data_IF_992056780395
#
_entry.id   IF_992056780395
#
_cell.length_a   1.000
_cell.length_b   1.000
_cell.length_c   1.000
_cell.angle_alpha   90.00
_cell.angle_beta   90.00
_cell.angle_gamma   90.00
#
_symmetry.space_group_name_H-M   'P 1'
#
loop_
_entity.id
_entity.type
_entity.pdbx_description
1 polymer ?
#
# COMPACT_ATOMS: atom_id res chain seq x y z
N UNK A 1 13.81 18.70 -8.22
CA UNK A 1 12.47 19.13 -8.87
C UNK A 1 12.21 18.79 -10.03
N UNK A 2 13.47 19.90 -10.68
CA UNK A 2 13.85 19.83 -12.31
C UNK A 2 14.01 18.36 -13.17
N UNK A 3 14.13 16.69 -12.45
CA UNK A 3 14.73 16.34 -12.98
C UNK A 3 13.19 15.27 -13.05
N UNK A 4 12.42 15.31 -12.03
CA UNK A 4 11.28 14.75 -11.85
C UNK A 4 9.84 15.04 -12.63
N UNK A 5 9.84 16.47 -13.27
CA UNK A 5 9.22 17.26 -13.94
C UNK A 5 9.55 16.61 -15.73
N UNK A 6 10.26 15.76 -15.85
CA UNK A 6 10.60 15.31 -17.43
C UNK A 6 10.16 13.79 -16.68
N UNK A 7 9.05 13.34 -17.58
CA UNK A 7 7.94 12.44 -17.85
C UNK A 7 9.06 10.73 -18.19
N UNK A 8 10.07 11.08 -18.35
CA UNK A 8 11.03 9.90 -18.79
C UNK A 8 11.63 9.44 -17.81
N UNK A 9 12.22 10.46 -17.37
CA UNK A 9 12.95 10.23 -16.04
C UNK A 9 12.21 9.94 -14.88
N UNK A 10 10.83 10.39 -14.39
CA UNK A 10 10.10 9.81 -13.47
C UNK A 10 9.73 8.41 -13.73
N UNK A 11 9.31 8.34 -14.85
CA UNK A 11 8.65 6.75 -15.02
C UNK A 11 9.54 5.64 -14.87
N UNK A 12 11.10 5.91 -15.51
CA UNK A 12 12.31 5.06 -15.37
C UNK A 12 12.59 4.91 -13.87
N UNK A 13 12.72 5.86 -13.41
CA UNK A 13 13.24 5.72 -12.11
C UNK A 13 12.21 5.08 -10.63
N UNK A 14 10.53 5.55 -10.80
CA UNK A 14 10.10 5.19 -9.93
C UNK A 14 8.55 4.31 -10.35
N UNK A 15 8.27 4.33 -11.42
CA UNK A 15 7.30 3.38 -11.66
C UNK A 15 7.48 2.06 -12.67
N UNK A 16 6.78 1.11 -12.22
CA UNK A 16 6.93 -0.12 -13.01
C UNK A 16 5.17 -0.40 -13.57
N UNK A 17 5.27 -0.08 -15.57
CA UNK A 17 3.75 0.05 -15.97
C UNK A 17 3.33 -1.66 -15.79
N UNK A 18 2.70 -2.42 -15.76
CA UNK A 18 2.21 -3.83 -16.26
C UNK A 18 1.30 -3.36 -17.53
N UNK A 19 2.15 -4.57 -18.93
CA UNK A 19 1.04 -3.75 -19.91
C UNK A 19 -0.69 -4.03 -20.28
N UNK A 20 -1.28 -4.35 -19.08
CA UNK A 20 -2.21 -4.44 -18.77
C UNK A 20 -3.16 -2.59 -19.02
N UNK A 21 -1.95 -1.41 -18.80
CA UNK A 21 -2.78 -0.49 -18.53
C UNK A 21 -1.64 0.85 -18.79
N UNK A 22 -1.93 1.85 -18.84
CA UNK A 22 -1.12 3.01 -18.91
C UNK A 22 -0.86 4.23 -18.12
N UNK A 23 0.37 4.67 -18.26
CA UNK A 23 0.85 5.99 -17.20
C UNK A 23 0.53 7.19 -17.90
N UNK A 24 -0.51 8.05 -18.56
CA UNK A 24 -0.27 8.67 -19.39
C UNK A 24 0.45 10.03 -18.60
N UNK A 25 0.65 10.85 -19.88
CA UNK A 25 1.58 12.47 -19.20
C UNK A 25 0.98 13.34 -18.29
N UNK A 26 -0.40 13.63 -18.88
CA UNK A 26 -1.57 14.38 -17.98
C UNK A 26 -1.74 13.73 -16.80
N UNK A 27 -1.75 12.52 -16.56
CA UNK A 27 -1.46 11.87 -14.71
C UNK A 27 -0.42 12.15 -14.17
N UNK A 28 0.61 12.11 -14.79
CA UNK A 28 2.00 11.59 -14.49
C UNK A 28 2.95 12.90 -14.47
N UNK A 29 1.89 14.24 -13.58
CA UNK A 29 2.85 15.49 -13.57
C UNK A 29 3.49 15.24 -11.69
N UNK A 30 4.75 15.43 -11.53
CA UNK A 30 5.28 14.91 -10.36
C UNK A 30 5.17 16.27 -9.88
N UNK A 31 4.87 17.64 -10.59
CA UNK A 31 5.13 18.78 -10.23
C UNK A 31 3.30 18.89 -9.40
N UNK A 32 2.55 18.75 -9.78
CA UNK A 32 1.26 18.52 -9.31
C UNK A 32 1.07 17.19 -8.52
N UNK A 33 1.42 16.36 -8.54
CA UNK A 33 1.49 15.03 -7.42
C UNK A 33 2.47 15.24 -6.12
N UNK A 34 3.78 16.04 -6.11
CA UNK A 34 4.11 16.25 -5.00
C UNK A 34 4.20 17.49 -3.83
N UNK A 35 3.19 18.48 -4.46
CA UNK A 35 2.45 19.60 -3.95
C UNK A 35 1.52 19.05 -3.57
N UNK A 36 0.38 18.48 -3.78
CA UNK A 36 -0.99 18.37 -3.76
C UNK A 36 -0.31 17.78 -1.63
N UNK A 37 -1.15 18.95 -0.96
CA UNK A 37 -1.88 18.58 0.17
C UNK A 37 -2.39 17.19 0.75
N UNK A 38 -2.10 16.99 1.52
CA UNK A 38 -2.22 14.96 1.94
C UNK A 38 -2.44 15.35 3.32
N UNK A 39 -2.36 16.61 4.33
CA UNK A 39 -2.11 16.68 5.69
C UNK A 39 -3.32 16.02 6.49
N UNK A 40 -3.35 15.49 7.33
CA UNK A 40 -4.47 15.36 8.55
C UNK A 40 -3.89 15.66 10.02
N UNK A 41 -5.32 16.82 10.24
CA UNK A 41 -4.92 16.91 11.61
C UNK A 41 -4.84 15.44 12.72
N UNK A 42 -4.36 15.43 13.26
CA UNK A 42 -4.36 14.02 14.46
C UNK A 42 -5.22 13.95 15.28
N UNK A 43 -6.56 13.29 15.36
CA UNK A 43 -7.27 12.98 16.09
C UNK A 43 -7.56 11.46 16.70
N UNK A 44 -7.04 11.25 18.03
CA UNK A 44 -6.79 9.95 18.56
C UNK A 44 -8.39 9.53 18.83
N UNK A 45 -9.51 10.66 18.72
CA UNK A 45 -10.74 9.88 19.19
C UNK A 45 -11.67 9.18 18.68
N UNK A 46 -11.42 9.51 16.89
CA UNK A 46 -11.84 8.66 16.01
C UNK A 46 -10.86 8.37 14.92
N UNK A 47 -11.71 7.53 14.45
CA UNK A 47 -10.47 6.04 13.57
C UNK A 47 -10.45 7.23 12.42
N UNK A 48 -8.93 6.94 11.92
CA UNK A 48 -8.50 7.95 11.01
C UNK A 48 -7.54 7.41 9.73
N UNK A 49 -7.25 5.96 10.31
CA UNK A 49 -6.54 4.78 8.99
C UNK A 49 -7.46 3.75 9.49
N UNK A 50 -7.51 3.21 7.81
CA UNK A 50 -7.86 1.55 7.75
C UNK A 50 -6.66 0.54 7.32
N UNK A 51 -6.35 -0.08 7.73
CA UNK A 51 -5.53 -1.35 7.41
C UNK A 51 -6.40 -2.65 7.04
N UNK A 52 -5.89 -3.04 6.27
CA UNK A 52 -7.14 -4.41 5.80
C UNK A 52 -6.59 -5.51 4.79
N UNK A 53 -6.40 -6.49 4.71
CA UNK A 53 -6.17 -7.23 4.03
C UNK A 53 -7.21 -7.99 2.85
N UNK A 54 -7.31 -7.97 1.59
CA UNK A 54 -7.63 -8.89 0.70
C UNK A 54 -7.15 -10.34 0.72
N UNK A 55 -5.89 -10.18 0.78
CA UNK A 55 -5.87 -11.51 1.03
C UNK A 55 -4.97 -12.07 2.33
N UNK A 56 -5.86 -12.68 3.40
CA UNK A 56 -5.40 -12.31 4.74
C UNK A 56 -5.00 -13.56 5.31
N UNK A 57 -5.08 -14.96 3.83
CA UNK A 57 -4.19 -15.89 4.44
C UNK A 57 -3.12 -15.90 3.75
N UNK A 58 -2.23 -15.31 3.52
CA UNK A 58 -1.13 -14.59 2.98
C UNK A 58 0.20 -14.41 4.26
N UNK A 59 1.05 -15.53 4.33
CA UNK A 59 2.29 -15.82 4.77
C UNK A 59 3.40 -15.50 3.89
N UNK A 60 4.73 -15.65 5.42
CA UNK A 60 6.10 -15.32 5.14
C UNK A 60 6.77 -17.40 5.08
N UNK A 61 8.04 -17.17 4.90
CA UNK A 61 8.57 -18.55 4.60
C UNK A 61 8.38 -19.21 6.02
N UNK A 62 8.95 -18.60 7.03
CA UNK A 62 8.92 -19.29 8.28
C UNK A 62 7.63 -19.10 9.34
N UNK A 63 6.38 -19.23 8.62
CA UNK A 63 5.22 -18.99 9.24
C UNK A 63 4.45 -20.34 9.79
N UNK A 64 4.50 -21.14 11.09
CA UNK A 64 3.95 -21.59 11.33
C UNK A 64 3.25 -21.59 12.75
N UNK A 65 2.81 -22.79 13.33
CA UNK A 65 2.07 -22.78 14.71
C UNK A 65 2.83 -21.99 16.28
N UNK A 66 4.24 -21.95 15.59
CA UNK A 66 5.09 -21.62 16.75
C UNK A 66 5.93 -20.15 15.88
N UNK A 67 5.12 -19.66 15.11
CA UNK A 67 5.07 -18.69 14.48
C UNK A 67 4.20 -17.33 13.21
N UNK A 68 2.74 -17.70 14.43
CA UNK A 68 1.62 -17.39 13.84
C UNK A 68 1.72 -15.58 13.27
N UNK A 69 2.59 -14.66 13.78
CA UNK A 69 2.97 -13.57 13.23
C UNK A 69 3.38 -13.04 12.07
N UNK A 70 3.96 -14.28 11.41
CA UNK A 70 4.52 -14.32 10.10
C UNK A 70 3.62 -14.38 9.04
N UNK A 71 2.71 -13.56 9.15
CA UNK A 71 0.92 -13.57 8.28
C UNK A 71 1.42 -12.32 7.90
N UNK A 72 0.79 -11.65 6.72
CA UNK A 72 -0.10 -10.15 6.67
C UNK A 72 -0.51 -9.05 7.47
N UNK A 73 -1.44 -10.48 8.28
CA UNK A 73 -2.45 -9.58 9.29
C UNK A 73 -1.32 -9.34 10.51
N UNK A 74 -0.74 -10.50 11.05
CA UNK A 74 0.55 -10.32 11.96
C UNK A 74 1.29 -9.34 11.55
N UNK A 75 1.86 -8.71 10.44
CA UNK A 75 2.51 -7.50 10.28
C UNK A 75 1.68 -6.51 9.73
N UNK A 76 0.81 -6.11 9.89
CA UNK A 76 -0.76 -5.22 9.97
C UNK A 76 -0.26 -5.07 11.48
N UNK A 77 -0.64 -5.72 11.91
CA UNK A 77 -0.66 -5.86 14.06
C UNK A 77 0.37 -4.57 13.82
N UNK A 78 1.62 -4.82 13.66
CA UNK A 78 2.96 -3.97 13.82
C UNK A 78 2.36 -2.80 13.36
N UNK A 79 2.20 -2.39 11.76
CA UNK A 79 2.01 -1.50 11.40
C UNK A 79 1.28 -0.07 12.28
N UNK A 80 -0.35 -0.87 12.70
CA UNK A 80 -1.29 -0.26 13.45
C UNK A 80 -0.49 -0.10 14.54
N UNK A 81 -0.15 -0.49 15.32
CA UNK A 81 0.57 -0.52 16.35
C UNK A 81 1.85 1.05 16.53
N UNK A 82 2.56 1.32 15.07
CA UNK A 82 3.47 1.92 15.28
C UNK A 82 2.81 3.03 14.93
N UNK A 83 1.83 3.36 14.12
CA UNK A 83 0.61 4.31 13.62
C UNK A 83 0.04 4.92 15.05
N UNK A 84 -0.70 4.05 15.93
CA UNK A 84 -1.25 4.82 17.08
C UNK A 84 -0.11 4.97 17.92
N UNK A 85 1.01 4.68 18.23
CA UNK A 85 2.11 5.45 18.86
C UNK A 85 2.44 6.34 18.19
N UNK A 86 2.34 6.87 17.16
CA UNK A 86 2.17 8.15 16.47
C UNK A 86 1.12 9.12 17.08
N UNK A 87 -0.22 8.61 17.66
CA UNK A 87 -0.83 9.52 17.63
C UNK A 87 -2.01 9.32 16.81
N UNK A 88 -2.43 8.53 15.92
CA UNK A 88 -3.80 8.06 14.92
C UNK A 88 -4.35 7.09 15.40
N UNK A 89 -5.50 7.38 15.32
CA UNK A 89 -6.49 6.37 15.85
C UNK A 89 -6.71 5.29 14.33
N UNK A 90 -6.20 4.26 14.59
CA UNK A 90 -6.18 3.13 13.23
C UNK A 90 -7.12 1.88 13.51
N UNK A 91 -8.10 1.58 12.73
CA UNK A 91 -8.96 -0.14 12.60
C UNK A 91 -8.11 -0.85 11.85
N UNK A 92 -7.65 -1.71 12.25
CA UNK A 92 -6.67 -2.72 11.51
C UNK A 92 -8.01 -4.05 11.27
N UNK A 93 -8.54 -3.90 10.40
CA UNK A 93 -9.78 -5.02 9.78
C UNK A 93 -8.61 -6.57 9.67
N UNK A 94 -8.95 -7.71 10.44
CA UNK A 94 -8.52 -8.92 10.14
C UNK A 94 -9.28 -10.12 9.36
N UNK A 95 -10.88 -9.72 9.32
CA UNK A 95 -11.46 -10.41 8.21
C UNK A 95 -10.93 -11.08 7.30
N UNK A 96 -11.58 -11.87 6.96
CA UNK A 96 -11.07 -13.77 5.87
C UNK A 96 -11.63 -12.86 4.54
N UNK A 97 -11.00 -12.20 3.41
CA UNK A 97 -11.97 -11.73 2.28
C UNK A 97 -11.76 -12.99 1.25
N UNK A 98 -10.79 -13.73 1.80
CA UNK A 98 -10.31 -14.56 0.25
C UNK A 98 -10.69 -16.26 1.18
N UNK A 99 -11.68 -16.21 2.21
CA UNK A 99 -12.47 -17.88 2.12
C UNK A 99 -13.77 -17.51 2.01
N UNK A 100 -14.55 -18.69 1.24
CA UNK A 100 -15.65 -18.17 0.85
C UNK A 100 -16.26 -20.14 1.32
N UNK A 101 -17.36 -20.04 2.40
CA UNK A 101 -18.08 -21.56 2.55
C UNK A 101 -16.53 -22.73 3.09
N UNK A 102 -15.75 -21.79 3.41
CA UNK A 102 -14.11 -22.54 4.62
C UNK A 102 -13.46 -23.30 3.38
N UNK A 103 -13.65 -22.24 2.23
CA UNK A 103 -12.38 -22.74 0.91
C UNK A 103 -11.80 -21.43 0.30
N UNK A 104 -10.46 -21.52 0.19
CA UNK A 104 -9.88 -20.36 -0.33
C UNK A 104 -10.81 -20.07 -1.69
N UNK A 105 -11.05 -19.04 -1.98
CA UNK A 105 -11.72 -18.28 -3.11
C UNK A 105 -11.10 -16.77 -3.37
N UNK A 106 -9.73 -17.15 -3.78
CA UNK A 106 -8.62 -15.53 -4.17
C UNK A 106 -9.36 -14.73 -5.20
N UNK A 107 -10.40 -15.47 -6.23
CA UNK A 107 -10.48 -14.75 -7.74
C UNK A 107 -11.90 -13.88 -7.41
N UNK A 108 -12.15 -13.76 -5.81
CA UNK A 108 -13.34 -12.96 -5.49
C UNK A 108 -13.06 -12.10 -4.35
N UNK A 109 -11.96 -12.31 -3.78
CA UNK A 109 -11.75 -11.21 -2.29
C UNK A 109 -11.93 -9.76 -2.74
N UNK A 110 -11.48 -9.55 -3.39
CA UNK A 110 -11.44 -8.02 -3.89
C UNK A 110 -12.72 -7.59 -3.71
N UNK A 111 -13.74 -8.36 -3.83
CA UNK A 111 -15.55 -7.96 -3.94
C UNK A 111 -15.94 -8.48 -2.38
N UNK A 112 -15.60 -9.16 -1.99
CA UNK A 112 -15.63 -9.43 -0.04
C UNK A 112 -15.62 -8.73 0.59
N UNK A 113 -13.79 -8.24 0.31
CA UNK A 113 -12.89 -7.03 1.16
C UNK A 113 -13.70 -5.64 0.55
N UNK A 114 -14.68 -5.55 -0.62
CA UNK A 114 -15.32 -4.40 -1.03
C UNK A 114 -16.66 -4.39 0.26
N UNK A 115 -17.58 -5.34 0.61
CA UNK A 115 -18.31 -4.95 0.93
C UNK A 115 -18.39 -4.92 2.68
N UNK A 116 -17.08 -5.75 2.84
CA UNK A 116 -16.60 -4.90 4.44
C UNK A 116 -16.20 -4.18 4.85
N UNK A 117 -15.05 -3.54 3.80
CA UNK A 117 -14.93 -2.45 3.77
C UNK A 117 -15.32 -1.15 3.63
N UNK A 118 -16.26 -1.16 2.61
CA UNK A 118 -17.58 -0.22 2.61
C UNK A 118 -18.32 0.12 3.73
N UNK A 119 -19.00 -0.94 4.09
CA UNK A 119 -18.86 -1.26 5.92
C UNK A 119 -18.38 -0.22 6.74
N UNK A 120 -16.95 -0.72 7.00
CA UNK A 120 -16.59 0.07 8.14
C UNK A 120 -15.86 1.59 7.75
N UNK A 121 -16.55 1.62 6.27
CA UNK A 121 -15.86 3.49 5.91
C UNK A 121 -17.39 4.10 6.04
N UNK A 122 -18.74 2.88 6.38
CA UNK A 122 -20.29 3.70 6.33
C UNK A 122 -19.99 4.28 8.23
N UNK A 123 -19.71 2.98 8.75
CA UNK A 123 -19.53 3.40 10.20
C UNK A 123 -18.68 4.49 11.28
N UNK A 124 -17.52 4.15 9.88
CA UNK A 124 -16.85 5.30 10.30
C UNK A 124 -16.49 6.50 9.23
N UNK A 125 -17.00 7.69 9.20
CA UNK A 125 -16.46 8.27 7.91
C UNK A 125 -15.42 9.48 8.07
N UNK A 126 -14.72 9.62 9.35
CA UNK A 126 -13.80 9.89 9.50
C UNK A 126 -12.11 9.31 8.90
N UNK A 127 -12.78 8.30 8.34
CA UNK A 127 -11.36 7.24 8.01
C UNK A 127 -10.97 8.13 6.36
N UNK A 128 -9.63 8.69 6.50
CA UNK A 128 -9.20 9.47 5.48
C UNK A 128 -8.10 9.18 4.82
N UNK A 129 -7.83 7.32 5.06
CA UNK A 129 -6.64 6.69 4.60
C UNK A 129 -6.83 5.21 4.74
N UNK A 130 -6.44 4.12 3.74
CA UNK A 130 -6.91 2.85 3.35
C UNK A 130 -5.67 2.21 3.21
N UNK A 131 -5.46 1.18 3.72
CA UNK A 131 -4.23 0.34 3.21
C UNK A 131 -4.33 -1.12 3.04
N UNK A 132 -4.17 -1.52 1.92
CA UNK A 132 -4.44 -2.87 1.75
C UNK A 132 -3.33 -3.32 1.67
N UNK A 133 -2.63 -4.08 2.79
CA UNK A 133 -1.65 -5.16 3.40
C UNK A 133 -1.70 -5.85 2.43
N UNK A 134 -0.02 -6.63 2.03
CA UNK A 134 -0.12 -8.06 1.59
C UNK A 134 1.35 -8.33 1.52
N UNK A 135 1.98 -9.28 0.69
CA UNK A 135 3.47 -10.08 0.34
C UNK A 135 3.19 -10.59 -1.08
N UNK A 136 4.31 -10.04 -1.70
CA UNK A 136 4.54 -10.10 -3.14
C UNK A 136 4.80 -11.54 -3.42
N UNK A 137 4.35 -12.13 -4.63
CA UNK A 137 4.25 -13.46 -5.34
C UNK A 137 5.67 -13.61 -6.00
N UNK A 138 6.54 -14.00 -5.69
CA UNK A 138 7.93 -14.12 -6.45
C UNK A 138 8.60 -15.68 -6.87
N UNK A 139 9.42 -15.44 -7.81
CA UNK A 139 10.45 -16.75 -7.84
C UNK A 139 10.86 -17.43 -6.40
N UNK A 140 11.14 -18.63 -6.51
CA UNK A 140 11.47 -19.30 -5.24
C UNK A 140 12.99 -18.79 -5.13
N UNK A 141 13.86 -18.37 -5.92
CA UNK A 141 15.01 -17.85 -5.61
C UNK A 141 15.02 -16.00 -5.26
N UNK A 142 14.29 -15.48 -5.79
CA UNK A 142 14.27 -14.19 -5.19
C UNK A 142 13.98 -13.94 -3.86
N UNK A 143 14.96 -13.21 -3.07
CA UNK A 143 14.92 -12.76 -1.88
C UNK A 143 15.24 -11.13 -1.83
N UNK A 144 13.93 -10.82 -0.97
CA UNK A 144 13.90 -8.70 -1.40
C UNK A 144 14.07 -8.47 0.03
N UNK A 145 14.86 -8.24 0.33
CA UNK A 145 15.58 -7.48 1.48
C UNK A 145 16.95 -6.43 0.91
N UNK A 146 16.53 -5.54 1.99
CA UNK A 146 17.96 -4.65 2.07
C UNK A 146 18.35 -4.44 3.73
N UNK A 147 19.09 -3.87 4.04
CA UNK A 147 19.84 -3.30 5.16
C UNK A 147 18.97 -1.79 5.69
N UNK A 148 18.37 -1.69 6.44
CA UNK A 148 17.39 -0.89 7.07
C UNK A 148 17.67 -0.31 8.61
N UNK A 149 18.36 0.53 8.80
CA UNK A 149 18.48 1.00 10.34
C UNK A 149 19.37 -0.03 11.05
N UNK A 150 20.49 -0.25 10.03
CA UNK A 150 21.41 -1.82 10.64
C UNK A 150 20.29 -3.10 10.83
N UNK A 151 19.08 -3.51 10.01
CA UNK A 151 18.17 -4.74 10.51
C UNK A 151 17.69 -4.77 9.24
N UNK A 152 17.97 -6.05 8.71
CA UNK A 152 17.47 -6.74 7.45
C UNK A 152 16.05 -6.90 7.59
N UNK A 153 15.90 -5.94 6.43
CA UNK A 153 14.27 -5.10 6.14
C UNK A 153 13.68 -5.66 4.88
N UNK A 154 12.54 -6.66 5.04
CA UNK A 154 12.22 -6.47 3.37
C UNK A 154 11.54 -5.11 2.43
N UNK A 155 11.77 -5.46 1.26
CA UNK A 155 11.38 -4.47 0.78
C UNK A 155 10.16 -4.25 0.27
N UNK A 156 9.21 -3.25 0.49
CA UNK A 156 8.19 -2.77 -0.18
C UNK A 156 7.95 -2.37 -1.10
N UNK A 157 6.87 -2.15 -2.17
CA UNK A 157 6.30 -1.57 -3.02
C UNK A 157 4.86 -1.36 -3.25
N UNK A 158 4.30 -0.36 -3.63
CA UNK A 158 3.44 0.80 -3.43
C UNK A 158 2.96 0.20 -4.81
N UNK A 159 1.69 -0.28 -4.81
CA UNK A 159 0.84 -0.50 -5.99
C UNK A 159 -0.44 0.21 -5.86
N UNK A 160 -0.51 0.56 -7.26
CA UNK A 160 -1.72 1.96 -7.57
C UNK A 160 -2.63 0.86 -8.78
N UNK A 161 -3.65 0.99 -8.55
CA UNK A 161 -4.67 0.52 -9.39
C UNK A 161 -4.81 1.97 -10.87
N UNK A 162 -4.98 1.95 -11.72
CA UNK A 162 -4.79 2.98 -12.45
C UNK A 162 -6.11 3.30 -13.32
N UNK A 163 -7.69 1.84 -13.15
CA UNK A 163 -9.00 2.72 -13.51
C UNK A 163 -8.92 2.47 -15.23
N UNK A 164 -7.95 1.56 -16.02
CA UNK A 164 -7.83 2.15 -17.46
C UNK A 164 -6.58 1.32 -17.71
N UNK A 165 -6.75 0.78 -19.12
CA UNK A 165 -6.15 -0.33 -19.85
C UNK A 165 -5.28 0.43 -20.91
N UNK A 166 -4.50 -0.06 -22.30
CA UNK A 166 -4.26 0.75 -23.20
C UNK A 166 -4.99 1.16 -23.71
N UNK A 167 -6.23 1.09 -23.94
CA UNK A 167 -7.38 1.87 -25.16
C UNK A 167 -7.93 3.03 -24.38
N UNK A 168 -8.03 2.97 -23.22
CA UNK A 168 -8.42 4.31 -22.33
C UNK A 168 -9.01 3.48 -20.94
N UNK A 169 -9.76 4.99 -20.60
CA UNK A 169 -10.37 4.68 -18.98
C UNK A 169 -11.21 3.56 -19.12
N UNK A 170 -11.35 2.56 -17.89
CA UNK A 170 -12.57 1.65 -17.58
C UNK A 170 -13.82 2.45 -16.95
N UNK A 171 -14.89 2.82 -17.91
CA UNK A 171 -15.46 3.69 -17.32
C UNK A 171 -16.53 2.55 -16.39
N UNK A 172 -16.76 1.21 -16.14
CA UNK A 172 -17.29 1.17 -14.95
C UNK A 172 -16.81 0.38 -13.61
N UNK A 173 -15.51 1.06 -13.49
CA UNK A 173 -14.20 0.72 -12.83
C UNK A 173 -14.25 2.22 -12.26
N UNK A 174 -14.69 2.94 -11.90
CA UNK A 174 -13.82 4.34 -12.01
C UNK A 174 -13.28 4.40 -11.12
N UNK A 175 -12.06 5.25 -10.31
CA UNK A 175 -11.38 5.52 -9.10
C UNK A 175 -11.39 7.30 -9.15
N UNK A 176 -12.45 7.85 -8.81
CA UNK A 176 -12.50 9.12 -8.40
C UNK A 176 -10.91 9.64 -7.48
N UNK A 177 -10.30 8.97 -6.97
CA UNK A 177 -9.17 8.99 -6.11
C UNK A 177 -7.85 8.75 -6.94
N UNK A 178 -7.73 8.75 -8.13
CA UNK A 178 -6.82 8.06 -8.39
C UNK A 178 -5.28 9.00 -8.05
N UNK A 179 -5.94 10.80 -8.40
CA UNK A 179 -5.04 11.15 -8.79
C UNK A 179 -4.12 11.08 -7.23
N UNK A 180 -5.17 11.69 -6.25
CA UNK A 180 -4.87 11.48 -4.36
C UNK A 180 -3.64 10.35 -4.21
N UNK A 181 -3.92 9.61 -4.62
CA UNK A 181 -3.35 7.89 -4.26
C UNK A 181 -2.53 7.55 -5.03
N UNK A 182 -2.07 8.39 -6.35
CA UNK A 182 -1.03 8.77 -7.02
C UNK A 182 0.38 9.50 -6.35
N UNK A 183 -0.18 10.97 -5.94
CA UNK A 183 0.32 11.70 -4.71
C UNK A 183 0.84 10.86 -3.77
N UNK A 184 -0.33 10.25 -3.07
CA UNK A 184 -0.24 9.75 -1.94
C UNK A 184 1.48 8.69 -1.88
N UNK A 185 1.31 8.02 -2.86
CA UNK A 185 2.66 6.75 -3.49
C UNK A 185 3.79 6.93 -3.66
N UNK A 186 3.78 8.52 -4.57
CA UNK A 186 4.69 8.84 -4.88
C UNK A 186 5.51 9.75 -4.03
N UNK A 187 4.65 10.94 -2.63
CA UNK A 187 5.47 11.44 -1.94
C UNK A 187 5.82 10.19 -0.82
N UNK A 188 5.30 9.44 -0.29
CA UNK A 188 6.23 8.04 0.81
C UNK A 188 7.42 7.55 -0.53
N UNK A 189 7.41 7.18 -1.70
CA UNK A 189 8.49 7.08 -2.59
C UNK A 189 9.98 7.60 -2.31
N UNK A 190 9.52 8.93 -2.88
CA UNK A 190 10.33 10.10 -2.82
C UNK A 190 11.04 9.96 -1.01
N UNK A 191 10.26 10.15 -0.11
CA UNK A 191 10.80 10.27 1.07
C UNK A 191 11.03 9.32 1.36
N UNK A 192 11.09 7.92 1.23
CA UNK A 192 11.45 6.53 1.18
C UNK A 192 13.26 6.91 0.40
N UNK A 193 12.96 7.51 -0.70
CA UNK A 193 14.21 7.56 -1.46
C UNK A 193 15.42 8.14 -1.00
N UNK A 194 14.96 9.23 -0.14
CA UNK A 194 15.64 10.28 1.08
C UNK A 194 15.89 9.90 1.85
N UNK A 195 15.57 8.80 2.86
CA UNK A 195 15.34 8.87 4.41
C UNK A 195 15.66 7.00 4.65
N UNK A 196 15.62 6.39 3.57
CA UNK A 196 15.62 4.61 3.64
C UNK A 196 15.88 4.14 1.88
N UNK A 197 17.03 4.54 1.73
CA UNK A 197 17.61 4.24 0.48
C UNK A 197 17.52 3.13 -0.24
N UNK A 198 17.29 2.29 -1.00
CA UNK A 198 16.79 0.98 -1.41
C UNK A 198 15.82 0.33 -0.55
N UNK A 199 15.24 0.61 0.33
CA UNK A 199 14.11 -0.05 0.99
C UNK A 199 12.58 -0.07 0.22
N UNK A 200 12.65 0.49 -0.98
CA UNK A 200 11.54 0.61 -1.84
C UNK A 200 11.63 0.31 -2.81
N UNK A 201 10.86 -0.63 -3.60
CA UNK A 201 10.80 -1.02 -4.94
C UNK A 201 10.20 0.52 -5.57
N UNK A 202 9.98 -0.15 -6.80
CA UNK A 202 9.26 0.85 -8.19
C UNK A 202 7.86 0.74 -7.71
N UNK A 203 7.36 1.90 -7.96
CA UNK A 203 5.59 1.92 -7.79
C UNK A 203 4.97 1.13 -8.61
N UNK A 204 4.02 -0.04 -8.78
CA UNK A 204 3.98 -1.11 -9.86
C UNK A 204 1.98 -0.44 -9.71
N UNK A 205 2.17 -0.51 -11.70
CA UNK A 205 0.98 0.38 -11.59
C UNK A 205 -0.21 -0.77 -12.64
N UNK A 206 -1.22 -1.29 -12.12
CA UNK A 206 -1.76 -2.57 -12.83
C UNK A 206 -3.48 -1.53 -13.40
N UNK A 207 -4.12 -2.21 -14.34
CA UNK A 207 -5.11 -1.64 -15.17
C UNK A 207 -6.61 -1.37 -14.27
N UNK A 208 -6.99 -2.65 -13.23
CA UNK A 208 -8.15 -2.23 -12.42
C UNK A 208 -7.91 -1.12 -11.08
N UNK A 209 -9.12 -1.30 -9.89
CA UNK A 209 -9.08 -0.77 -9.47
C UNK A 209 -8.77 -0.85 -8.24
N UNK A 210 -8.40 -2.05 -7.46
CA UNK A 210 -8.05 -3.18 -6.45
C UNK A 210 -8.70 -2.19 -4.98
N UNK A 211 -9.73 -2.05 -4.84
CA UNK A 211 -10.74 -1.04 -3.83
C UNK A 211 -9.62 0.32 -3.48
N UNK A 212 -8.77 0.88 -4.18
CA UNK A 212 -8.73 1.76 -3.59
C UNK A 212 -9.17 3.03 -4.37
N UNK A 213 -10.32 2.74 -5.00
CA UNK A 213 -11.53 4.00 -5.23
C UNK A 213 -12.11 4.04 -4.10
N UNK A 214 -12.62 3.70 -2.71
CA UNK A 214 -12.61 3.55 -2.08
C UNK A 214 -12.41 5.42 -0.77
N UNK A 215 -11.69 5.79 -1.11
CA UNK A 215 -11.04 6.58 -0.22
C UNK A 215 -9.78 7.43 -0.90
N UNK A 216 -9.96 8.74 -0.82
CA UNK A 216 -8.20 8.82 -1.01
C UNK A 216 -7.42 8.67 -0.03
N UNK A 217 -6.04 8.96 -0.57
CA UNK A 217 -4.99 8.40 0.39
C UNK A 217 -5.06 6.79 0.30
N UNK A 218 -5.28 5.80 -0.68
CA UNK A 218 -5.56 4.94 -0.78
C UNK A 218 -4.27 4.30 -1.20
N UNK A 219 -3.80 3.37 -0.65
CA UNK A 219 -2.43 2.25 -1.34
C UNK A 219 -2.79 0.91 -0.73
N UNK A 220 -2.41 -0.36 -1.86
CA UNK A 220 -1.80 -1.30 -1.76
C UNK A 220 -0.55 -1.39 -1.47
N UNK A 221 0.22 -2.28 -0.43
CA UNK A 221 1.10 -2.36 -0.13
C UNK A 221 2.13 -3.43 -0.06
N UNK A 222 2.68 -4.15 -0.69
CA UNK A 222 3.47 -4.86 -0.76
C UNK A 222 4.80 -5.06 -0.14
N UNK A 223 5.20 -5.83 1.09
CA UNK A 223 5.77 -6.19 1.75
C UNK A 223 6.65 -7.34 1.82
N UNK A 224 7.94 -7.18 1.05
CA UNK A 224 9.03 -8.35 0.80
C UNK A 224 7.28 -9.47 -0.66
N UNK A 225 8.10 -10.36 -0.39
CA UNK A 225 7.48 -11.42 -0.80
C UNK A 225 7.15 -13.12 0.07
N UNK A 226 6.89 -14.34 -0.41
CA UNK A 226 6.67 -15.72 0.78
C UNK A 226 8.35 -16.01 0.81
N UNK A 227 8.94 -15.04 0.21
CA UNK A 227 10.32 -16.25 0.25
C UNK A 227 11.28 -15.07 1.44
N UNK A 228 11.02 -14.23 2.06
CA UNK A 228 11.10 -13.35 3.32
C UNK A 228 10.69 -13.97 4.59
N UNK A 229 11.17 -13.85 5.67
CA UNK A 229 10.88 -13.92 6.73
C UNK A 229 10.25 -13.15 7.48
N UNK A 230 8.94 -13.47 8.13
CA UNK A 230 8.19 -12.67 9.05
C UNK A 230 8.93 -11.83 9.85
N UNK A 231 10.56 -11.21 10.18
CA UNK A 231 11.24 -10.84 10.99
C UNK A 231 11.65 -9.36 10.28
N UNK A 232 12.05 -10.02 8.78
CA UNK A 232 12.20 -8.97 7.67
C UNK A 232 11.28 -7.96 7.49
N UNK A 233 9.49 -8.72 7.33
CA UNK A 233 8.59 -7.86 7.30
C UNK A 233 8.40 -7.19 8.41
N UNK A 234 8.23 -7.49 9.34
CA UNK A 234 7.57 -6.40 10.37
C UNK A 234 8.84 -5.84 10.64
N UNK A 235 10.09 -5.63 10.74
CA UNK A 235 11.09 -4.89 10.37
C UNK A 235 10.90 -3.42 9.31
N UNK A 236 10.31 -3.65 7.60
CA UNK A 236 9.62 -3.07 7.30
C UNK A 236 8.77 -1.84 7.85
N UNK A 237 7.96 -2.22 9.19
CA UNK A 237 6.98 -1.09 9.52
C UNK A 237 7.00 -0.58 10.23
N UNK A 238 8.39 -0.16 10.53
CA UNK A 238 9.02 0.96 11.28
C UNK A 238 9.23 1.90 9.80
N UNK A 239 10.17 1.87 9.05
CA UNK A 239 10.22 2.94 8.25
C UNK A 239 8.61 3.32 7.39
N UNK A 240 7.84 2.18 6.97
CA UNK A 240 6.85 2.75 6.80
C UNK A 240 5.80 3.40 7.44
N UNK A 241 5.39 3.20 8.66
CA UNK A 241 4.83 4.28 9.84
C UNK A 241 5.51 5.86 9.89
N UNK A 242 6.75 5.35 9.68
CA UNK A 242 7.46 6.91 9.10
C UNK A 242 7.16 7.64 7.98
N UNK A 243 7.30 6.82 7.05
CA UNK A 243 6.87 7.66 5.79
C UNK A 243 5.02 7.65 6.15
N UNK A 244 4.20 7.15 6.33
CA UNK A 244 3.02 7.70 6.74
C UNK A 244 2.88 8.56 7.18
N UNK A 245 3.27 8.91 8.16
CA UNK A 245 3.02 10.00 9.06
C UNK A 245 3.68 11.30 8.75
N UNK A 246 5.05 11.20 8.36
CA UNK A 246 5.88 12.57 7.44
C UNK A 246 4.75 12.91 6.66
N UNK A 247 4.16 12.34 5.41
CA UNK A 247 3.26 12.51 4.00
C UNK A 247 2.20 12.87 4.83
N UNK A 248 1.44 12.34 6.05
CA UNK A 248 0.09 12.56 6.33
C UNK A 248 0.79 14.24 7.48
N UNK A 249 1.61 14.39 7.26
CA UNK A 249 1.75 15.75 8.32
C UNK A 249 2.31 16.43 7.48
N UNK A 250 2.05 16.51 6.33
CA UNK A 250 2.75 17.16 5.10
C UNK A 250 4.33 17.56 5.47
N UNK A 251 5.33 16.97 5.85
CA UNK A 251 6.92 17.13 5.62
C UNK A 251 7.39 16.54 4.93
#
# INVERSE_FOLDING_TARGET
>A
MAQLEDYDYLMKNFYSVHPSTTAPRDLMKADELVKMDLSLEKDPSVPQILIYHTHSQETYADYGPENTDASVVGIGNTLARLLQEKGWNVIHDTSTYDIQGGTLDRSRAYNYALEGISRILQENPSIQVVLDLHRDGVKEGLHLVSETEGRPTANIMFFQGMSRTPEGVIEYLPNPYLKENLAFTLQMQLDAAQNYPGFTRKIYMKGLRYNLHLRPCSALVEVGAQTNSGEEAHNAMGPLSELLDRVLQGE
#
